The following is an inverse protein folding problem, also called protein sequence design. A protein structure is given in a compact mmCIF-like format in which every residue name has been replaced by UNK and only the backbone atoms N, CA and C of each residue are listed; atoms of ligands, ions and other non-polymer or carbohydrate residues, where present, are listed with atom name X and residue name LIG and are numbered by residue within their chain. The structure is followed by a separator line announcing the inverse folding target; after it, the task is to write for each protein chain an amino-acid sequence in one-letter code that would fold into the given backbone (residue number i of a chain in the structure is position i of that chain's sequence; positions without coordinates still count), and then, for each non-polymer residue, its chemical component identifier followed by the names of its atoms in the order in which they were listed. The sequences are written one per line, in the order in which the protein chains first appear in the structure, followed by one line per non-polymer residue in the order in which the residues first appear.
data_IF_074873906015
#
_entry.id   IF_074873906015
#
_cell.length_a   1.000
_cell.length_b   1.000
_cell.length_c   1.000
_cell.angle_alpha   90.00
_cell.angle_beta   90.00
_cell.angle_gamma   90.00
#
_symmetry.space_group_name_H-M   'P 1'
#
loop_
_entity.id
_entity.type
_entity.pdbx_description
1 polymer ?
#
# COMPACT_ATOMS: atom_id res chain seq x y z
N UNK A 1 34.67 -36.66 -65.44
CA UNK A 1 34.11 -36.93 -64.49
C UNK A 1 33.56 -36.66 -63.51
N UNK A 2 32.52 -35.76 -63.01
CA UNK A 2 31.91 -35.19 -61.84
C UNK A 2 30.98 -35.78 -61.22
N UNK A 3 30.86 -36.47 -59.88
CA UNK A 3 29.78 -36.80 -59.00
C UNK A 3 28.96 -35.58 -58.96
N UNK A 4 27.83 -35.15 -58.99
CA UNK A 4 26.70 -34.42 -58.29
C UNK A 4 26.61 -34.74 -56.61
N UNK A 5 26.87 -33.43 -55.77
CA UNK A 5 26.51 -33.92 -54.48
C UNK A 5 24.91 -33.11 -54.23
N UNK A 6 24.49 -34.03 -53.99
CA UNK A 6 22.53 -34.20 -53.40
C UNK A 6 22.85 -33.32 -52.50
N UNK A 7 22.48 -32.07 -52.30
CA UNK A 7 22.27 -31.11 -51.14
C UNK A 7 20.94 -31.46 -50.78
N UNK A 8 20.71 -32.28 -49.41
CA UNK A 8 19.36 -32.78 -48.86
C UNK A 8 18.80 -31.00 -48.44
N UNK A 9 17.82 -30.10 -48.47
CA UNK A 9 16.76 -29.15 -47.88
C UNK A 9 16.59 -30.14 -46.78
N UNK A 10 16.32 -30.05 -45.48
CA UNK A 10 15.81 -30.45 -44.47
C UNK A 10 14.82 -28.97 -43.68
N UNK A 11 13.50 -29.12 -44.14
CA UNK A 11 12.45 -27.97 -43.85
C UNK A 11 12.11 -28.76 -42.46
N UNK A 12 12.79 -27.90 -41.53
CA UNK A 12 12.38 -27.91 -40.29
C UNK A 12 11.06 -27.11 -39.85
N UNK A 13 10.03 -27.94 -39.61
CA UNK A 13 8.94 -27.51 -39.65
C UNK A 13 8.81 -26.76 -38.15
N UNK A 14 8.77 -25.74 -37.50
CA UNK A 14 8.88 -24.97 -36.22
C UNK A 14 7.37 -25.20 -36.01
N UNK A 15 6.93 -26.35 -35.01
CA UNK A 15 5.86 -26.48 -34.51
C UNK A 15 5.37 -25.36 -32.64
N UNK A 16 5.38 -23.99 -33.53
CA UNK A 16 4.97 -22.99 -32.28
C UNK A 16 3.98 -23.47 -31.26
N UNK A 17 4.19 -24.29 -30.10
CA UNK A 17 3.11 -24.77 -29.02
C UNK A 17 3.06 -23.73 -28.43
N UNK A 18 1.74 -22.54 -28.88
CA UNK A 18 1.14 -21.42 -28.19
C UNK A 18 0.54 -21.93 -26.93
N UNK A 19 1.23 -22.12 -25.87
CA UNK A 19 0.64 -22.15 -24.48
C UNK A 19 -0.52 -20.49 -24.50
N UNK A 20 -1.77 -21.28 -24.31
CA UNK A 20 -2.88 -19.86 -24.06
C UNK A 20 -2.49 -19.59 -23.07
N UNK A 21 -2.31 -18.52 -22.46
CA UNK A 21 -2.21 -18.04 -21.08
C UNK A 21 -4.01 -17.92 -20.98
N UNK A 22 -4.27 -18.63 -19.86
CA UNK A 22 -5.98 -18.38 -19.49
C UNK A 22 -5.97 -16.96 -19.04
N UNK A 23 -7.37 -16.25 -19.64
CA UNK A 23 -7.77 -15.01 -19.52
C UNK A 23 -8.00 -15.00 -17.91
N UNK A 24 -7.40 -14.45 -17.02
CA UNK A 24 -7.69 -13.87 -15.69
C UNK A 24 -9.32 -13.24 -16.43
N UNK A 25 -9.97 -14.03 -15.09
CA UNK A 25 -11.52 -13.49 -15.35
C UNK A 25 -11.65 -12.18 -14.69
N UNK A 26 -11.57 -11.37 -15.10
CA UNK A 26 -12.33 -9.85 -14.51
C UNK A 26 -13.41 -10.09 -13.59
N UNK A 27 -12.82 -9.79 -12.61
CA UNK A 27 -13.52 -9.78 -11.27
C UNK A 27 -15.02 -8.54 -12.04
N UNK A 28 -16.19 -9.90 -11.78
CA UNK A 28 -17.48 -8.78 -12.01
C UNK A 28 -17.28 -7.57 -11.01
N UNK A 29 -17.26 -6.66 -11.41
CA UNK A 29 -17.00 -4.98 -10.71
C UNK A 29 -18.54 -5.63 -10.13
N UNK A 30 -19.23 -5.37 -9.10
CA UNK A 30 -20.43 -4.87 -8.46
C UNK A 30 -20.83 -3.75 -7.94
N UNK A 31 -20.07 -3.08 -8.28
CA UNK A 31 -19.86 -1.07 -8.36
C UNK A 31 -20.07 -1.11 -6.96
N UNK A 32 -19.68 0.09 -6.92
CA UNK A 32 -20.25 0.70 -5.40
C UNK A 32 -21.76 1.78 -5.84
N UNK A 33 -22.05 1.59 -5.06
CA UNK A 33 -23.51 2.13 -5.20
C UNK A 33 -23.20 3.79 -5.00
N UNK A 34 -23.67 4.43 -6.27
CA UNK A 34 -23.10 5.90 -6.78
C UNK A 34 -23.45 6.42 -5.26
N UNK A 35 -23.75 6.72 -4.18
CA UNK A 35 -24.01 7.28 -2.98
C UNK A 35 -22.92 6.99 -2.25
N UNK A 36 -21.67 6.56 -2.63
CA UNK A 36 -20.56 5.81 -2.08
C UNK A 36 -19.37 6.64 -2.64
N UNK A 37 -20.09 7.12 -3.56
CA UNK A 37 -18.42 7.78 -4.24
C UNK A 37 -18.34 9.00 -4.24
N UNK A 38 -17.05 9.07 -2.88
CA UNK A 38 -16.55 10.36 -2.68
C UNK A 38 -15.54 11.11 -3.56
N UNK A 39 -15.35 10.39 -4.88
CA UNK A 39 -14.04 10.87 -5.00
C UNK A 39 -12.62 10.93 -5.38
N UNK A 40 -12.36 10.07 -3.96
CA UNK A 40 -11.49 10.19 -3.62
C UNK A 40 -10.23 8.61 -3.42
N UNK A 41 -11.10 7.98 -3.90
CA UNK A 41 -10.39 6.11 -3.65
C UNK A 41 -10.70 5.89 -5.36
N UNK A 42 -10.38 6.45 -6.34
CA UNK A 42 -11.11 5.95 -7.80
C UNK A 42 -9.89 4.78 -7.79
N UNK A 43 -8.97 4.82 -7.66
CA UNK A 43 -7.95 3.50 -7.17
C UNK A 43 -7.61 2.77 -5.89
N UNK A 44 -7.41 1.27 -5.51
CA UNK A 44 -7.85 0.75 -4.79
C UNK A 44 -6.16 1.74 -3.96
N UNK A 45 -6.76 1.99 -2.23
CA UNK A 45 -5.83 3.22 -2.03
C UNK A 45 -4.58 1.78 -1.28
N UNK A 46 -3.22 2.43 -1.15
CA UNK A 46 -2.08 1.92 -0.82
C UNK A 46 -1.46 2.72 0.51
N UNK A 47 -1.39 1.77 1.38
CA UNK A 47 -0.11 2.24 2.69
C UNK A 47 0.60 1.33 3.50
N UNK A 48 0.32 1.75 4.42
CA UNK A 48 0.81 0.64 5.66
C UNK A 48 -0.20 0.89 6.92
N UNK A 49 -0.26 -0.49 7.52
CA UNK A 49 -1.11 0.12 8.82
C UNK A 49 0.01 -0.55 9.93
N UNK A 50 -0.37 0.54 11.18
CA UNK A 50 0.48 0.57 12.54
C UNK A 50 0.15 -1.22 13.29
N UNK A 51 -1.20 -1.51 13.02
CA UNK A 51 -1.30 -2.93 13.53
C UNK A 51 -0.10 -4.16 12.88
N UNK A 52 -0.07 -4.31 12.08
CA UNK A 52 0.33 -4.92 11.24
C UNK A 52 2.37 -4.52 11.15
N UNK A 53 2.87 -5.15 12.56
CA UNK A 53 4.43 -4.96 13.26
C UNK A 53 4.51 -4.52 14.41
N UNK A 54 3.49 -3.59 14.71
CA UNK A 54 3.60 -2.46 15.97
C UNK A 54 2.30 -3.07 17.34
N UNK A 55 1.32 -3.44 16.29
CA UNK A 55 0.17 -3.42 17.27
C UNK A 55 -0.39 -2.16 18.25
N UNK A 56 0.47 -2.08 19.38
CA UNK A 56 0.12 -0.18 19.73
C UNK A 56 1.20 0.42 19.88
N UNK A 57 1.61 1.18 18.98
CA UNK A 57 2.56 1.76 18.62
C UNK A 57 3.15 2.92 19.25
N UNK A 58 4.48 3.26 19.39
CA UNK A 58 4.88 4.86 19.59
C UNK A 58 4.88 5.54 18.72
N UNK A 59 5.00 6.85 19.13
CA UNK A 59 5.27 7.99 17.84
C UNK A 59 6.51 7.83 17.09
N UNK A 60 7.61 7.86 18.38
CA UNK A 60 9.02 7.23 17.13
C UNK A 60 9.01 6.04 16.53
N UNK A 61 8.08 5.02 16.83
CA UNK A 61 8.27 3.82 15.80
C UNK A 61 7.48 4.11 14.25
N UNK A 62 6.52 5.21 14.72
CA UNK A 62 5.74 5.59 13.47
C UNK A 62 6.34 6.64 12.67
N UNK A 63 7.10 7.17 13.11
CA UNK A 63 7.94 8.40 12.62
C UNK A 63 8.98 7.67 11.65
N UNK A 64 9.91 6.14 12.13
CA UNK A 64 10.92 5.79 11.63
C UNK A 64 10.29 4.69 10.52
N UNK A 65 8.99 4.09 10.61
CA UNK A 65 8.47 3.50 9.49
C UNK A 65 8.15 4.52 8.18
N UNK A 66 7.90 6.00 8.85
CA UNK A 66 7.17 6.85 7.58
C UNK A 66 8.48 7.07 6.81
N UNK A 67 9.96 7.20 7.44
CA UNK A 67 11.23 7.71 7.25
C UNK A 67 11.42 6.65 6.27
N UNK A 68 11.11 5.24 6.56
CA UNK A 68 11.65 4.21 5.47
C UNK A 68 10.81 4.26 4.82
N UNK A 69 8.90 4.40 4.75
CA UNK A 69 8.37 4.37 3.25
C UNK A 69 9.06 5.78 2.33
N UNK A 70 9.36 6.70 2.78
CA UNK A 70 10.20 7.67 1.92
C UNK A 70 11.24 7.42 1.50
N UNK A 71 12.48 7.05 2.23
CA UNK A 71 13.80 6.54 2.11
C UNK A 71 14.10 5.10 0.75
N UNK A 72 13.30 4.24 0.99
CA UNK A 72 12.84 3.09 0.09
C UNK A 72 12.17 3.52 -1.28
N UNK A 73 11.78 4.80 -1.27
CA UNK A 73 10.90 4.72 -2.57
C UNK A 73 9.28 4.05 -2.61
N UNK A 74 8.56 3.59 -1.59
CA UNK A 74 7.83 3.19 -1.50
C UNK A 74 6.50 3.91 -1.50
N UNK A 75 6.70 5.50 -0.97
CA UNK A 75 5.85 6.24 -1.10
C UNK A 75 5.99 6.84 -2.17
N UNK A 76 6.66 6.70 -3.26
CA UNK A 76 6.69 7.38 -4.30
C UNK A 76 5.92 6.46 -5.82
N UNK A 77 6.11 5.01 -5.18
CA UNK A 77 5.64 3.64 -5.65
C UNK A 77 4.11 3.86 -5.46
N UNK A 78 3.37 4.92 -4.67
CA UNK A 78 2.13 4.89 -4.10
C UNK A 78 1.37 4.81 -2.49
N UNK A 79 2.77 3.71 -1.93
CA UNK A 79 2.18 3.69 -0.61
C UNK A 79 2.38 4.73 0.32
N UNK A 80 1.14 5.47 0.38
CA UNK A 80 1.43 6.75 1.06
C UNK A 80 0.43 7.26 1.62
N UNK A 81 0.02 6.86 2.16
CA UNK A 81 -1.21 6.35 3.65
C UNK A 81 -0.49 5.72 4.69
N UNK A 82 -0.42 6.53 6.09
CA UNK A 82 0.06 5.46 7.32
C UNK A 82 -1.61 5.32 8.00
N UNK A 83 -2.27 4.40 8.10
CA UNK A 83 -2.78 3.74 8.97
C UNK A 83 -2.47 3.69 10.32
N UNK A 84 -3.11 4.69 11.51
CA UNK A 84 -2.94 5.09 13.04
C UNK A 84 -3.96 3.82 13.35
N UNK A 85 -3.36 2.32 13.79
CA UNK A 85 -4.19 1.66 14.33
C UNK A 85 -4.63 1.61 16.30
N UNK A 86 -5.33 0.83 16.39
CA UNK A 86 -5.49 0.41 17.63
C UNK A 86 -3.78 1.04 18.43
N UNK A 87 -4.41 1.55 19.67
CA UNK A 87 -3.58 1.45 20.45
C UNK A 87 -2.75 2.68 21.23
N UNK A 88 -3.26 3.60 20.24
CA UNK A 88 -2.28 4.91 20.35
C UNK A 88 -3.53 6.29 20.97
N UNK A 89 -4.85 5.93 21.34
CA UNK A 89 -5.69 6.23 22.50
C UNK A 89 -4.97 5.91 23.82
N UNK A 90 -5.00 6.90 24.42
CA UNK A 90 -4.68 6.68 26.60
C UNK A 90 -5.56 5.85 26.89
N UNK A 91 -5.84 5.05 27.80
CA UNK A 91 -6.14 4.28 28.84
C UNK A 91 -7.72 4.56 28.70
N UNK A 92 -8.25 6.03 29.53
CA UNK A 92 -9.05 6.79 29.64
C UNK A 92 -9.03 7.67 28.34
N UNK A 93 -10.30 7.33 27.18
CA UNK A 93 -9.39 7.74 25.86
C UNK A 93 -10.53 8.69 25.69
N UNK A 94 -11.04 9.08 26.50
CA UNK A 94 -12.06 10.48 26.45
C UNK A 94 -11.65 11.76 27.84
N UNK A 95 -11.47 12.49 27.20
CA UNK A 95 -11.14 13.92 28.47
C UNK A 95 -12.55 14.46 28.92
N UNK A 96 -12.72 14.00 30.19
CA UNK A 96 -13.85 14.12 30.72
C UNK A 96 -14.78 15.75 30.92
N UNK A 97 -13.94 16.56 30.57
CA UNK A 97 -14.65 17.96 30.76
C UNK A 97 -15.32 18.13 29.09
N UNK A 98 -14.34 17.80 27.56
CA UNK A 98 -14.80 17.67 26.40
C UNK A 98 -15.17 16.65 25.85
N UNK A 99 -14.53 15.63 26.17
CA UNK A 99 -15.18 14.63 25.91
C UNK A 99 -14.81 13.96 24.21
N UNK A 100 -13.57 14.89 24.23
CA UNK A 100 -12.48 14.17 22.65
C UNK A 100 -11.96 13.10 23.12
N UNK A 101 -11.63 12.65 22.19
CA UNK A 101 -10.91 11.75 22.14
C UNK A 101 -8.94 12.05 22.47
N UNK A 102 -8.42 11.26 23.64
CA UNK A 102 -7.02 11.68 24.00
C UNK A 102 -5.86 10.73 23.53
N UNK A 103 -4.89 11.68 23.36
CA UNK A 103 -3.93 9.99 22.58
C UNK A 103 -3.13 9.47 23.93
N UNK A 104 -2.51 8.58 23.96
CA UNK A 104 -1.54 8.02 24.85
C UNK A 104 -0.48 8.89 25.22
N UNK A 105 -0.33 9.83 26.56
CA UNK A 105 0.22 10.72 26.20
C UNK A 105 2.31 10.09 26.51
N UNK A 106 2.29 8.90 26.98
CA UNK A 106 3.48 8.55 27.12
C UNK A 106 4.07 7.95 25.69
N UNK A 107 3.10 7.35 24.79
CA UNK A 107 3.47 6.93 23.36
C UNK A 107 3.61 7.90 22.48
N UNK A 108 2.76 8.76 22.16
CA UNK A 108 2.39 9.91 21.61
C UNK A 108 2.52 11.60 22.71
N UNK A 109 3.66 11.54 22.88
CA UNK A 109 4.22 12.69 23.83
C UNK A 109 3.82 14.05 23.36
N UNK A 110 3.82 14.52 21.85
CA UNK A 110 3.60 15.55 20.88
C UNK A 110 1.83 15.17 20.59
N UNK A 111 1.58 14.83 20.84
CA UNK A 111 -0.04 14.34 20.41
C UNK A 111 -0.19 14.21 18.84
N UNK A 112 -1.13 13.64 18.71
CA UNK A 112 -1.77 12.77 17.08
C UNK A 112 -1.51 14.18 15.72
N UNK A 113 -1.81 15.38 16.49
CA UNK A 113 -1.86 16.12 15.80
C UNK A 113 -0.63 16.99 15.10
N UNK A 114 0.89 16.83 16.06
CA UNK A 114 2.53 16.69 15.70
C UNK A 114 2.71 15.46 14.65
N UNK A 115 2.48 14.61 15.31
CA UNK A 115 2.44 13.29 14.11
C UNK A 115 1.95 13.22 12.83
N UNK A 116 0.35 13.60 12.46
CA UNK A 116 0.00 14.26 11.08
C UNK A 116 1.52 15.43 10.74
N UNK A 117 1.04 16.42 11.13
CA UNK A 117 2.29 17.55 10.54
C UNK A 117 3.48 16.79 9.86
N UNK A 118 4.09 15.88 11.31
CA UNK A 118 4.76 15.00 10.51
C UNK A 118 5.44 14.18 9.17
N UNK A 119 3.85 13.66 9.17
CA UNK A 119 3.72 12.53 8.24
C UNK A 119 3.36 13.97 6.70
N UNK A 120 2.73 14.75 6.95
CA UNK A 120 2.04 15.48 6.02
C UNK A 120 3.47 16.31 5.18
N UNK A 121 4.51 16.74 5.89
CA UNK A 121 5.51 17.31 5.30
C UNK A 121 6.50 16.37 4.36
N UNK A 122 5.72 15.09 4.63
CA UNK A 122 6.93 13.56 4.08
C UNK A 122 5.99 12.84 3.04
N UNK A 123 5.12 14.23 2.44
CA UNK A 123 4.03 13.72 1.76
C UNK A 123 3.15 12.35 1.55
N UNK A 124 3.43 12.05 3.17
CA UNK A 124 2.26 10.84 3.67
C UNK A 124 0.88 11.31 4.14
N UNK A 125 -0.07 10.42 3.77
CA UNK A 125 -1.75 10.64 4.47
C UNK A 125 -1.75 9.84 5.51
N UNK A 126 -2.90 10.49 6.21
CA UNK A 126 -2.61 9.54 7.80
C UNK A 126 -4.27 9.43 7.80
N UNK A 127 -4.40 8.29 8.10
CA UNK A 127 -5.73 7.71 8.17
C UNK A 127 -5.78 7.10 9.79
#
# INVERSE_FOLDING_TARGET
MARPRRTAVVLGAVVLVGSAVPAAHAADDQGAPQYYDSGLASTPYMGWNTYYGLGAPTEDQVRKVADHLVSSGLRDSGYNIVWLDGGWQADQPRDPQTGRLVANPTRFPSGIPALVTYLHKRGLKVG
#
